data_IF_960383554804
#
_entry.id   IF_960383554804
#
_cell.length_a   1.000
_cell.length_b   1.000
_cell.length_c   1.000
_cell.angle_alpha   90.00
_cell.angle_beta   90.00
_cell.angle_gamma   90.00
#
_symmetry.space_group_name_H-M   'P 1'
#
loop_
_entity.id
_entity.type
_entity.pdbx_description
1 polymer ?
#
# COMPACT_ATOMS: atom_id res chain seq x y z
N UNK A 1 -38.41 21.52 11.46
CA UNK A 1 -39.16 21.64 12.36
C UNK A 1 -40.44 20.98 12.53
N UNK A 2 -40.43 19.89 13.40
CA UNK A 2 -41.79 19.55 13.94
C UNK A 2 -41.67 18.06 15.11
N UNK A 3 -42.21 18.70 15.88
CA UNK A 3 -42.25 18.69 17.34
C UNK A 3 -43.37 17.79 17.56
N UNK A 4 -43.53 16.35 17.75
CA UNK A 4 -44.66 15.96 18.38
C UNK A 4 -44.57 15.40 19.87
N UNK A 5 -45.71 15.96 20.41
CA UNK A 5 -45.50 16.13 21.88
C UNK A 5 -46.45 14.68 22.14
N UNK A 6 -46.14 13.56 22.93
CA UNK A 6 -46.54 12.94 23.86
C UNK A 6 -47.59 12.43 23.92
N UNK A 7 -47.55 11.15 24.03
CA UNK A 7 -48.49 10.23 24.91
C UNK A 7 -47.46 9.03 26.49
N UNK A 8 -48.53 9.64 27.18
CA UNK A 8 -47.49 9.02 28.42
C UNK A 8 -48.60 7.75 28.93
N UNK A 9 -48.37 6.34 29.16
CA UNK A 9 -49.28 5.76 29.39
C UNK A 9 -47.75 4.62 30.01
N UNK A 10 -48.33 4.79 31.15
CA UNK A 10 -47.67 3.63 32.24
C UNK A 10 -48.30 2.32 32.54
N UNK A 11 -47.62 1.33 32.53
CA UNK A 11 -48.17 0.28 33.35
C UNK A 11 -47.11 -0.52 33.88
N UNK A 12 -46.82 -0.83 35.00
CA UNK A 12 -45.87 -1.64 35.78
C UNK A 12 -46.38 -2.83 35.22
N UNK A 13 -46.27 -3.79 35.71
CA UNK A 13 -45.17 -4.61 36.66
C UNK A 13 -45.08 -6.15 36.29
N UNK A 14 -43.49 -6.41 36.84
CA UNK A 14 -43.07 -7.75 37.33
C UNK A 14 -43.40 -8.84 36.49
N UNK A 15 -42.07 -9.70 35.56
CA UNK A 15 -41.61 -10.49 36.32
C UNK A 15 -40.33 -11.39 36.01
N UNK A 16 -39.26 -11.77 36.26
CA UNK A 16 -37.91 -12.44 36.51
C UNK A 16 -37.50 -13.27 35.45
N UNK A 17 -36.42 -13.11 35.23
CA UNK A 17 -35.14 -13.81 34.98
C UNK A 17 -34.51 -13.06 33.70
N UNK A 18 -32.72 -13.36 34.22
CA UNK A 18 -32.04 -12.93 32.97
C UNK A 18 -30.95 -12.04 33.58
N UNK A 19 -30.14 -12.86 33.93
CA UNK A 19 -28.64 -12.57 33.76
C UNK A 19 -28.19 -10.65 33.83
N UNK A 20 -28.10 -10.45 35.26
CA UNK A 20 -27.57 -8.87 35.40
C UNK A 20 -26.14 -8.85 35.23
N UNK A 21 -25.41 -9.32 34.01
CA UNK A 21 -23.91 -8.60 33.99
C UNK A 21 -23.76 -7.23 33.81
N UNK A 22 -23.03 -6.70 34.72
CA UNK A 22 -23.11 -5.40 34.57
C UNK A 22 -22.61 -4.05 33.78
N UNK A 23 -23.55 -3.28 33.32
CA UNK A 23 -23.37 -2.49 32.06
C UNK A 23 -22.29 -2.27 31.90
N UNK A 24 -21.45 -1.95 33.27
CA UNK A 24 -19.83 -1.05 33.38
C UNK A 24 -19.03 -2.31 33.09
N UNK A 25 -19.38 -3.24 32.76
CA UNK A 25 -18.03 -4.67 32.15
C UNK A 25 -17.76 -5.06 30.49
N UNK A 26 -19.67 -4.64 30.26
CA UNK A 26 -19.49 -4.54 28.59
C UNK A 26 -18.98 -3.04 28.16
N UNK A 27 -19.21 -2.48 28.95
CA UNK A 27 -18.49 -0.69 28.86
C UNK A 27 -17.04 -0.60 28.46
N UNK A 28 -16.22 -1.36 29.57
CA UNK A 28 -15.13 -1.25 30.04
C UNK A 28 -14.04 -2.18 28.49
N UNK A 29 -15.08 -3.40 28.25
CA UNK A 29 -14.61 -4.02 27.13
C UNK A 29 -14.58 -3.74 25.90
N UNK A 30 -15.29 -2.84 25.63
CA UNK A 30 -16.02 -2.07 24.47
C UNK A 30 -14.70 -0.81 24.26
N UNK A 31 -14.01 0.07 25.80
CA UNK A 31 -13.14 0.66 25.96
C UNK A 31 -11.99 0.23 25.56
N UNK A 32 -11.93 -1.15 25.78
CA UNK A 32 -10.07 -1.42 25.72
C UNK A 32 -9.89 -1.72 24.41
N UNK A 33 -10.48 -2.22 23.52
CA UNK A 33 -10.10 -2.22 22.25
C UNK A 33 -9.62 -1.29 21.24
N UNK A 34 -10.22 0.45 21.72
CA UNK A 34 -9.55 1.33 21.49
C UNK A 34 -8.27 1.57 20.82
N UNK A 35 -7.25 1.77 21.64
CA UNK A 35 -6.65 2.31 22.25
C UNK A 35 -5.03 1.76 21.81
N UNK A 36 -4.89 0.59 21.05
CA UNK A 36 -4.02 0.85 20.23
C UNK A 36 -3.30 1.58 19.17
N UNK A 37 -3.45 2.95 19.46
CA UNK A 37 -2.93 3.85 18.49
C UNK A 37 -1.39 3.39 18.17
N UNK A 38 -0.93 2.85 17.10
CA UNK A 38 0.20 2.73 16.76
C UNK A 38 0.84 3.63 16.49
N UNK A 39 2.00 3.73 17.62
CA UNK A 39 2.41 5.61 17.22
C UNK A 39 3.35 5.20 16.12
N UNK A 40 2.81 6.33 15.03
CA UNK A 40 3.56 6.41 13.75
C UNK A 40 4.70 6.73 14.17
N UNK A 41 5.90 6.39 14.07
CA UNK A 41 7.32 6.92 14.47
C UNK A 41 7.02 7.63 12.68
N UNK A 42 7.73 8.76 13.60
CA UNK A 42 7.90 10.09 12.37
C UNK A 42 8.87 9.11 11.63
N UNK A 43 8.57 9.61 10.06
CA UNK A 43 10.39 8.74 9.31
C UNK A 43 11.46 9.72 9.40
N UNK A 44 12.64 9.07 9.24
CA UNK A 44 13.71 9.48 9.39
C UNK A 44 14.23 10.20 7.85
N UNK A 45 15.19 11.50 8.28
CA UNK A 45 15.48 12.52 7.20
C UNK A 45 16.02 11.54 6.12
N UNK A 46 16.42 10.39 6.31
CA UNK A 46 17.11 9.81 5.25
C UNK A 46 15.62 8.96 4.51
N UNK A 47 15.35 8.85 4.88
CA UNK A 47 13.64 7.99 4.01
C UNK A 47 12.86 9.17 3.72
N UNK A 48 13.06 10.38 4.24
CA UNK A 48 12.26 11.37 3.20
C UNK A 48 13.20 11.63 2.06
N UNK A 49 14.59 11.87 2.16
CA UNK A 49 15.03 12.17 1.22
C UNK A 49 15.21 10.79 -0.03
N UNK A 50 15.12 9.43 0.36
CA UNK A 50 15.32 8.36 -0.68
C UNK A 50 13.78 8.20 -1.48
N UNK A 51 12.67 8.94 -0.76
CA UNK A 51 11.16 8.92 -1.02
C UNK A 51 11.27 9.86 -1.88
N UNK A 52 11.83 11.36 -1.69
CA UNK A 52 11.21 12.75 -2.34
C UNK A 52 12.26 12.15 -3.58
N UNK A 53 13.69 11.53 -3.66
CA UNK A 53 14.50 11.26 -5.08
C UNK A 53 13.39 10.45 -5.96
N UNK A 54 12.96 9.20 -5.19
CA UNK A 54 12.15 8.24 -6.05
C UNK A 54 10.71 8.83 -6.44
N UNK A 55 10.16 9.90 -5.77
CA UNK A 55 9.28 10.32 -6.59
C UNK A 55 9.46 11.08 -7.44
N UNK A 56 10.69 12.23 -7.98
CA UNK A 56 11.31 12.69 -8.68
C UNK A 56 11.55 11.89 -9.53
N UNK A 57 12.35 10.95 -9.77
CA UNK A 57 12.84 9.93 -10.34
C UNK A 57 11.55 9.44 -11.67
N UNK A 58 10.52 8.64 -10.76
CA UNK A 58 9.72 8.49 -11.23
C UNK A 58 8.99 9.49 -12.46
N UNK A 59 8.74 11.04 -11.82
CA UNK A 59 7.64 12.12 -12.65
C UNK A 59 8.30 12.54 -13.83
N UNK A 60 9.86 12.18 -13.87
CA UNK A 60 11.29 12.31 -14.73
C UNK A 60 11.23 11.57 -15.88
N UNK A 61 10.99 10.52 -15.29
CA UNK A 61 10.83 8.92 -16.36
C UNK A 61 9.32 9.38 -17.13
N UNK A 62 8.43 9.25 -16.15
CA UNK A 62 7.08 9.50 -17.10
C UNK A 62 7.15 10.90 -18.16
N UNK A 63 7.59 11.22 -17.35
CA UNK A 63 7.87 12.84 -18.48
C UNK A 63 8.53 12.30 -19.65
N UNK A 64 9.41 11.90 -19.75
CA UNK A 64 10.70 11.68 -20.81
C UNK A 64 9.56 10.20 -21.77
N UNK A 65 9.30 9.30 -20.82
CA UNK A 65 8.42 8.41 -21.99
C UNK A 65 7.11 8.90 -22.45
N UNK A 66 6.78 9.92 -22.11
CA UNK A 66 5.23 10.97 -22.82
C UNK A 66 5.78 11.37 -23.58
N UNK A 67 7.36 12.36 -23.73
CA UNK A 67 7.47 12.82 -24.86
C UNK A 67 8.68 12.43 -26.04
N UNK A 68 9.20 11.47 -25.48
CA UNK A 68 10.30 10.62 -26.34
C UNK A 68 10.27 9.34 -26.00
N UNK A 69 9.18 8.10 -26.42
CA UNK A 69 8.71 7.01 -25.41
C UNK A 69 10.17 5.97 -26.40
N UNK A 70 11.05 5.27 -25.70
CA UNK A 70 12.02 4.20 -26.21
C UNK A 70 11.34 3.09 -27.46
N UNK A 71 12.20 3.29 -28.47
CA UNK A 71 11.68 2.20 -29.74
C UNK A 71 11.70 0.63 -28.68
N UNK A 72 12.20 0.31 -27.62
CA UNK A 72 12.16 -0.83 -27.29
C UNK A 72 12.14 -0.68 -25.66
N UNK A 73 11.32 -1.42 -24.64
CA UNK A 73 11.04 -0.71 -23.42
C UNK A 73 11.26 -1.88 -22.75
N UNK A 74 12.68 -2.53 -21.66
CA UNK A 74 13.20 -3.35 -20.91
C UNK A 74 12.94 -3.21 -19.81
N UNK A 75 11.98 -3.61 -18.84
CA UNK A 75 11.92 -3.57 -17.40
C UNK A 75 11.84 -4.87 -16.61
N UNK A 76 13.06 -5.25 -15.94
CA UNK A 76 13.65 -6.33 -15.01
C UNK A 76 12.51 -5.98 -14.05
N UNK A 77 12.01 -7.12 -13.49
CA UNK A 77 10.86 -7.14 -12.50
C UNK A 77 11.57 -8.03 -11.39
N UNK A 78 12.01 -7.20 -10.56
CA UNK A 78 12.38 -7.35 -9.20
C UNK A 78 11.61 -6.46 -7.68
N UNK A 79 10.71 -7.30 -7.23
CA UNK A 79 9.65 -6.65 -6.69
C UNK A 79 10.93 -6.72 -4.84
N UNK A 80 11.20 -7.61 -4.95
CA UNK A 80 12.14 -7.55 -2.93
C UNK A 80 13.07 -7.63 -3.27
N UNK A 81 13.65 -6.91 -4.35
CA UNK A 81 15.19 -6.41 -4.43
C UNK A 81 15.45 -4.70 -3.55
N UNK A 82 15.67 -4.38 -2.78
CA UNK A 82 16.13 -2.91 -2.36
C UNK A 82 17.09 -2.01 -3.40
N UNK A 83 17.42 -1.15 -3.30
CA UNK A 83 18.59 -0.80 -4.03
C UNK A 83 19.82 -0.56 -3.40
N UNK A 84 19.95 -1.43 -1.88
CA UNK A 84 21.08 -1.20 -1.20
C UNK A 84 21.25 -2.61 -1.23
N UNK A 85 20.39 -4.22 -1.84
CA UNK A 85 20.87 -5.34 -1.23
C UNK A 85 21.53 -5.75 -2.26
N UNK A 86 22.98 -5.68 -1.84
CA UNK A 86 24.04 -5.76 -2.89
C UNK A 86 24.45 -7.63 -2.70
N UNK A 87 24.02 -8.08 -1.84
CA UNK A 87 23.81 -9.84 -1.53
C UNK A 87 23.03 -10.15 -2.69
N UNK A 88 21.80 -9.56 -2.96
CA UNK A 88 21.21 -10.64 -4.41
C UNK A 88 20.92 -10.01 -5.66
N UNK A 89 22.50 -9.34 -5.61
CA UNK A 89 23.06 -8.74 -7.04
C UNK A 89 22.90 -9.89 -8.13
N UNK A 90 23.15 -11.44 -8.00
CA UNK A 90 22.83 -12.68 -8.62
C UNK A 90 21.52 -12.26 -9.13
N UNK A 91 20.40 -12.13 -8.60
CA UNK A 91 18.67 -12.75 -8.39
C UNK A 91 18.43 -10.94 -9.51
N UNK A 92 18.90 -10.77 -9.52
CA UNK A 92 19.00 -9.26 -10.48
C UNK A 92 19.64 -9.21 -11.65
N UNK A 93 20.97 -9.64 -11.78
CA UNK A 93 21.19 -9.76 -13.02
C UNK A 93 20.36 -10.80 -14.27
N UNK A 94 19.81 -12.41 -13.12
CA UNK A 94 18.96 -13.35 -13.90
C UNK A 94 17.89 -12.66 -14.36
N UNK A 95 17.22 -11.46 -13.22
CA UNK A 95 16.06 -11.38 -13.69
C UNK A 95 15.90 -10.22 -15.28
N UNK A 96 17.28 -9.40 -15.21
CA UNK A 96 17.58 -8.63 -16.45
C UNK A 96 17.87 -9.93 -17.35
N UNK A 97 18.38 -10.54 -16.96
CA UNK A 97 18.20 -11.77 -18.88
C UNK A 97 17.26 -11.87 -19.02
N UNK A 98 16.25 -12.52 -18.13
CA UNK A 98 14.85 -12.99 -18.43
C UNK A 98 14.31 -11.90 -18.60
N UNK A 99 14.24 -10.58 -18.52
CA UNK A 99 13.65 -9.64 -19.25
C UNK A 99 14.11 -9.32 -20.57
N UNK A 100 15.16 -9.32 -21.01
CA UNK A 100 15.81 -9.13 -22.56
C UNK A 100 15.42 -10.55 -23.57
N UNK A 101 15.71 -11.96 -22.66
CA UNK A 101 14.83 -12.96 -23.37
C UNK A 101 13.28 -13.09 -23.92
N UNK A 102 12.69 -12.40 -22.95
CA UNK A 102 11.18 -12.13 -23.00
C UNK A 102 11.38 -11.01 -24.35
N UNK A 103 11.98 -10.61 -24.83
CA UNK A 103 11.82 -9.46 -26.04
C UNK A 103 12.71 -9.77 -26.86
N UNK A 104 12.77 -10.52 -27.23
CA UNK A 104 14.52 -11.32 -28.15
C UNK A 104 13.60 -11.10 -29.20
N UNK A 105 12.37 -11.39 -29.48
CA UNK A 105 11.65 -11.31 -31.31
C UNK A 105 11.58 -9.55 -31.83
N UNK A 106 11.62 -8.66 -30.69
CA UNK A 106 11.48 -7.41 -30.63
C UNK A 106 13.14 -6.75 -31.14
N UNK A 107 14.00 -7.52 -30.66
CA UNK A 107 15.37 -6.99 -30.37
C UNK A 107 16.24 -7.76 -31.84
N UNK A 108 15.79 -9.09 -32.29
CA UNK A 108 16.57 -9.76 -33.19
C UNK A 108 16.24 -8.87 -34.70
N UNK A 109 15.63 -8.69 -34.81
CA UNK A 109 15.68 -7.53 -36.46
C UNK A 109 16.41 -6.31 -35.90
N UNK A 110 16.91 -5.90 -34.90
CA UNK A 110 17.32 -4.39 -34.74
C UNK A 110 18.86 -4.66 -34.60
N UNK A 111 19.43 -5.91 -34.34
CA UNK A 111 20.93 -6.69 -33.87
C UNK A 111 21.53 -6.38 -34.68
N UNK A 112 20.66 -7.02 -36.48
CA UNK A 112 21.06 -7.72 -37.54
C UNK A 112 21.20 -6.41 -39.07
N UNK A 113 20.61 -5.81 -38.54
CA UNK A 113 21.21 -4.11 -38.92
C UNK A 113 22.53 -4.34 -39.27
N UNK A 114 23.11 -4.70 -40.08
CA UNK A 114 24.46 -4.53 -40.75
C UNK A 114 23.91 -3.72 -41.66
N UNK A 115 24.29 -2.66 -41.19
CA UNK A 115 25.13 -1.15 -42.62
C UNK A 115 26.24 -1.70 -42.95
#
# INVERSE_FOLDING_TARGET
MQQDLLSFNVSEENSENGDSLPWHARLKERLGSITTRRAVTAPTATEIMTTSIQVLENRLKRNRMAGDPPDILIQPVCPQISTLDFYRAHAAIAAGQLAVEKKMDELLPLVRTNI
#
